data_IF_233454726422
#
_entry.id   IF_233454726422
#
_cell.length_a   1.000
_cell.length_b   1.000
_cell.length_c   1.000
_cell.angle_alpha   90.00
_cell.angle_beta   90.00
_cell.angle_gamma   90.00
#
_symmetry.space_group_name_H-M   'P 1'
#
loop_
_entity.id
_entity.type
_entity.pdbx_description
1 polymer ?
#
# COMPACT_ATOMS: atom_id res chain seq x y z
N UNK A 1 -8.81 10.75 2.03
CA UNK A 1 -8.64 10.29 0.92
C UNK A 1 -7.36 8.81 0.97
N UNK A 2 -7.94 7.67 0.25
CA UNK A 2 -7.08 6.51 0.63
C UNK A 2 -6.62 6.25 -0.08
N UNK A 3 -5.82 5.55 -0.34
CA UNK A 3 -4.38 5.12 -1.34
C UNK A 3 -3.87 3.57 -0.69
N UNK A 4 -4.50 2.82 -1.92
CA UNK A 4 -3.48 1.08 -1.80
C UNK A 4 -2.56 1.21 -2.40
N UNK A 5 -1.94 0.35 -1.71
CA UNK A 5 -0.37 -0.44 -2.56
C UNK A 5 -1.16 -1.75 -2.98
N UNK A 6 -1.31 -2.08 -4.45
CA UNK A 6 -1.85 -3.11 -5.29
C UNK A 6 -0.95 -3.70 -6.22
N UNK A 7 -0.98 -4.51 -6.06
CA UNK A 7 -0.07 -6.00 -6.88
C UNK A 7 -0.77 -7.29 -7.29
N UNK A 8 -1.20 -7.57 -8.11
CA UNK A 8 -1.46 -9.51 -8.68
C UNK A 8 -0.87 -10.07 -8.63
N UNK A 9 0.98 -9.86 -8.10
CA UNK A 9 2.30 -10.39 -7.93
C UNK A 9 2.93 -10.07 -6.47
N UNK A 10 3.30 -10.95 -6.03
CA UNK A 10 3.85 -11.10 -4.33
C UNK A 10 5.41 -10.97 -4.53
N UNK A 11 6.01 -10.04 -3.82
CA UNK A 11 7.35 -9.86 -3.89
C UNK A 11 7.69 -8.54 -4.50
N UNK A 12 6.85 -7.80 -5.28
CA UNK A 12 6.91 -6.38 -5.70
C UNK A 12 7.32 -5.46 -4.59
N UNK A 13 7.78 -5.78 -3.56
CA UNK A 13 7.66 -4.32 -2.69
C UNK A 13 6.42 -3.75 -2.36
N UNK A 14 5.49 -4.02 -2.33
CA UNK A 14 4.06 -2.90 -1.73
C UNK A 14 4.22 -3.18 -0.58
N UNK A 15 4.70 -3.81 0.45
CA UNK A 15 4.80 -3.74 1.81
C UNK A 15 5.66 -2.45 1.71
N UNK A 16 6.88 -2.47 1.63
CA UNK A 16 8.15 -1.56 1.11
C UNK A 16 7.55 0.27 1.28
N UNK A 17 6.97 -0.10 -0.16
CA UNK A 17 6.12 1.22 -0.55
C UNK A 17 5.15 1.70 0.45
N UNK A 18 4.13 1.00 1.11
CA UNK A 18 3.70 1.00 1.87
C UNK A 18 3.80 1.90 3.33
N UNK A 19 4.93 1.38 4.26
CA UNK A 19 5.09 1.79 5.22
C UNK A 19 5.90 2.86 4.47
N UNK A 20 6.86 3.15 3.16
CA UNK A 20 7.91 4.77 3.42
C UNK A 20 6.44 5.52 2.73
N UNK A 21 5.43 5.25 2.08
CA UNK A 21 4.44 6.35 1.39
C UNK A 21 3.81 6.90 2.70
N UNK A 22 3.52 6.27 3.61
CA UNK A 22 3.03 6.40 4.88
C UNK A 22 3.90 7.14 5.87
N UNK A 23 5.15 6.91 6.12
CA UNK A 23 6.28 8.00 5.98
C UNK A 23 6.19 9.28 5.53
N UNK A 24 6.27 9.47 4.24
CA UNK A 24 6.34 10.72 3.54
C UNK A 24 5.30 11.46 3.79
N UNK A 25 3.90 10.67 3.75
CA UNK A 25 2.55 11.51 4.07
C UNK A 25 2.75 11.97 4.94
N UNK A 26 2.82 11.08 5.97
CA UNK A 26 3.40 11.95 7.98
C UNK A 26 4.43 12.90 8.28
N UNK A 27 5.45 12.94 7.73
CA UNK A 27 6.25 13.44 7.72
C UNK A 27 7.00 14.77 6.59
N UNK A 28 6.71 14.58 5.09
CA UNK A 28 7.26 15.53 4.29
C UNK A 28 6.11 16.13 3.90
N UNK A 29 4.48 15.58 4.26
CA UNK A 29 3.46 16.19 3.56
C UNK A 29 2.59 17.30 4.93
N UNK A 30 3.02 16.61 6.29
CA UNK A 30 2.56 16.61 7.95
C UNK A 30 1.21 15.96 7.65
N UNK A 31 0.56 15.57 7.05
CA UNK A 31 -0.95 14.93 7.15
C UNK A 31 -0.57 13.83 8.36
N UNK A 32 -2.30 14.23 8.79
CA UNK A 32 -2.20 12.91 9.72
C UNK A 32 -2.81 11.45 8.82
N UNK A 33 -1.95 10.60 9.09
CA UNK A 33 -1.75 9.58 8.11
C UNK A 33 -2.02 8.20 9.10
N UNK A 34 -2.95 7.37 8.73
CA UNK A 34 -3.02 5.74 8.90
C UNK A 34 -2.33 5.25 7.99
N UNK A 35 -1.62 4.24 8.33
CA UNK A 35 -1.60 2.62 7.48
C UNK A 35 -2.08 1.67 7.95
N UNK A 36 -3.49 0.88 7.30
CA UNK A 36 -4.20 -0.14 7.74
C UNK A 36 -3.45 -0.93 6.86
N UNK A 37 -2.54 -1.89 7.96
CA UNK A 37 -1.81 -3.32 7.44
C UNK A 37 -3.21 -4.52 6.77
N UNK A 38 -3.81 -4.80 5.44
CA UNK A 38 -4.46 -5.58 5.44
C UNK A 38 -3.65 -7.24 4.88
N UNK A 39 -2.62 -7.39 4.74
CA UNK A 39 -1.99 -8.32 4.49
C UNK A 39 -1.73 -9.27 5.86
N UNK A 40 -2.14 -10.80 5.32
CA UNK A 40 -2.25 -11.33 6.97
C UNK A 40 -0.44 -12.33 7.70
N UNK A 41 -0.24 -11.63 7.03
CA UNK A 41 1.56 -11.73 7.09
C UNK A 41 1.75 -10.53 7.52
N UNK A 42 1.34 -9.52 7.96
CA UNK A 42 1.50 -8.73 8.85
C UNK A 42 2.87 -7.98 8.86
N UNK A 43 3.39 -7.43 7.62
CA UNK A 43 4.61 -6.70 7.13
C UNK A 43 4.76 -5.73 7.69
N UNK A 44 3.91 -5.03 7.43
CA UNK A 44 3.66 -3.06 7.73
C UNK A 44 3.76 -3.30 8.73
N UNK A 45 3.08 -4.21 9.69
CA UNK A 45 2.76 -4.08 11.33
C UNK A 45 4.05 -3.90 11.56
N UNK A 46 4.99 -5.40 11.63
CA UNK A 46 5.93 -5.56 12.12
C UNK A 46 7.43 -4.63 12.05
N UNK A 47 7.17 -3.97 10.44
CA UNK A 47 8.39 -3.22 10.27
C UNK A 47 7.66 -1.82 10.62
N UNK A 48 6.99 -0.97 11.38
CA UNK A 48 6.44 -0.16 12.17
C UNK A 48 6.70 -0.20 13.94
N UNK A 49 7.43 -1.72 14.38
CA UNK A 49 7.80 -1.62 15.25
C UNK A 49 7.07 -2.49 16.17
N UNK A 50 5.63 -2.74 15.81
CA UNK A 50 4.29 -2.98 16.38
C UNK A 50 4.41 -4.67 16.31
N UNK A 51 3.79 -5.31 17.29
CA UNK A 51 3.47 -6.93 17.19
C UNK A 51 1.99 -7.13 16.54
N UNK A 52 1.51 -8.27 15.54
CA UNK A 52 0.14 -8.43 14.96
C UNK A 52 -0.83 -8.14 16.13
N UNK A 53 -2.19 -7.94 15.86
CA UNK A 53 -3.24 -7.68 16.91
C UNK A 53 -3.56 -9.22 17.37
N UNK A 54 -3.52 -9.84 18.35
CA UNK A 54 -3.46 -11.10 18.44
C UNK A 54 -5.09 -11.36 18.89
N UNK A 55 -5.64 -12.64 18.23
CA UNK A 55 -7.14 -12.76 18.57
C UNK A 55 -8.21 -12.45 17.87
N UNK A 56 -8.53 -12.28 16.41
CA UNK A 56 -9.52 -12.60 15.98
C UNK A 56 -9.82 -11.32 15.62
N UNK A 57 -9.03 -10.21 16.18
CA UNK A 57 -9.78 -8.86 16.04
C UNK A 57 -9.84 -7.93 14.41
N UNK A 58 -9.00 -7.78 13.37
CA UNK A 58 -8.79 -7.32 12.58
C UNK A 58 -9.41 -7.77 11.79
N UNK A 59 -10.46 -9.38 11.37
CA UNK A 59 -11.00 -9.63 10.72
C UNK A 59 -12.32 -9.11 11.12
N UNK A 60 -12.93 -9.43 12.38
CA UNK A 60 -13.72 -9.15 12.96
C UNK A 60 -14.14 -7.53 12.76
N UNK A 61 -13.22 -6.60 12.87
CA UNK A 61 -13.58 -5.44 12.95
C UNK A 61 -14.51 -4.99 11.51
N UNK A 62 -13.80 -5.92 10.31
CA UNK A 62 -14.07 -6.07 9.01
C UNK A 62 -15.37 -6.85 8.89
N UNK A 63 -15.78 -7.73 9.15
CA UNK A 63 -16.90 -8.41 9.31
C UNK A 63 -18.04 -8.02 9.68
N UNK A 64 -17.75 -7.68 11.07
CA UNK A 64 -18.89 -7.25 11.57
C UNK A 64 -19.00 -5.93 11.57
N UNK A 65 -18.15 -5.18 10.73
CA UNK A 65 -18.61 -3.40 10.15
C UNK A 65 -19.08 -2.46 11.74
N UNK A 66 -17.56 -3.07 12.43
CA UNK A 66 -17.78 -2.35 13.73
C UNK A 66 -16.32 -1.08 13.38
N UNK A 67 -16.20 0.03 14.37
CA UNK A 67 -15.48 0.73 14.33
C UNK A 67 -14.16 0.35 14.18
N UNK A 68 -13.08 0.32 13.34
CA UNK A 68 -11.78 -0.36 14.05
C UNK A 68 -10.78 0.79 14.46
N UNK A 69 -11.63 2.08 14.92
CA UNK A 69 -10.71 2.82 15.92
C UNK A 69 -10.24 2.44 17.28
N UNK A 70 -10.64 1.74 17.62
CA UNK A 70 -9.93 0.74 18.89
C UNK A 70 -8.99 -0.16 18.79
N UNK A 71 -8.83 -0.17 17.71
CA UNK A 71 -7.34 -1.45 16.95
C UNK A 71 -6.37 -0.44 16.80
N UNK A 72 -6.60 0.68 16.38
CA UNK A 72 -5.52 1.59 15.93
C UNK A 72 -4.20 2.05 17.14
N UNK A 73 -3.22 1.77 16.62
CA UNK A 73 -1.70 2.22 17.68
C UNK A 73 -0.87 3.30 16.80
N UNK A 74 -0.73 4.35 18.18
CA UNK A 74 0.38 5.30 17.54
C UNK A 74 1.71 4.42 17.12
N UNK A 75 2.41 5.03 16.45
CA UNK A 75 3.82 4.88 15.79
C UNK A 75 5.06 5.51 16.47
N UNK A 76 5.89 5.20 16.40
CA UNK A 76 7.49 6.37 16.91
C UNK A 76 7.35 7.47 15.51
N UNK A 77 6.39 7.01 14.94
CA UNK A 77 6.44 8.08 13.69
C UNK A 77 5.84 9.49 13.98
N UNK A 78 6.01 10.87 14.18
CA UNK A 78 4.87 11.76 14.09
C UNK A 78 4.22 11.76 12.89
N UNK A 79 2.97 11.69 13.47
CA UNK A 79 1.46 11.59 12.88
C UNK A 79 1.26 10.67 11.43
N UNK A 80 2.03 9.36 12.25
CA UNK A 80 1.38 8.33 11.86
C UNK A 80 1.08 7.02 12.63
N UNK A 81 -0.46 6.80 12.51
CA UNK A 81 -0.87 5.54 13.27
C UNK A 81 -0.72 4.61 12.50
N UNK A 82 -1.03 3.25 12.98
CA UNK A 82 -0.96 1.91 12.22
C UNK A 82 -2.39 1.39 12.74
N UNK A 83 -3.10 0.52 11.68
CA UNK A 83 -4.45 -0.15 12.11
C UNK A 83 -3.53 -1.37 11.74
N UNK A 84 -3.51 -2.17 12.37
CA UNK A 84 -1.83 -3.63 12.43
C UNK A 84 -3.16 -4.64 11.90
N UNK A 85 -2.37 -5.46 11.07
CA UNK A 85 -3.09 -6.92 11.20
C UNK A 85 -2.87 -7.97 12.02
N UNK A 86 -3.36 -8.81 11.79
CA UNK A 86 -3.49 -10.44 12.27
C UNK A 86 -4.06 -11.65 11.76
N UNK A 87 -3.49 -12.90 12.12
CA UNK A 87 -3.49 -13.92 11.16
C UNK A 87 -5.25 -13.99 10.76
N UNK A 88 -6.02 -13.39 11.34
CA UNK A 88 -6.95 -13.78 10.86
C UNK A 88 -7.86 -13.33 9.39
N UNK A 89 -6.97 -12.22 9.14
CA UNK A 89 -7.45 -11.53 7.80
C UNK A 89 -6.96 -12.76 6.58
N UNK A 90 -6.69 -14.00 6.52
CA UNK A 90 -6.46 -15.29 6.26
C UNK A 90 -7.68 -15.27 5.53
N UNK A 91 -8.62 -15.14 6.61
CA UNK A 91 -10.22 -15.88 6.59
C UNK A 91 -10.94 -14.61 5.95
N UNK A 92 -10.57 -13.39 5.72
CA UNK A 92 -11.23 -12.33 5.17
C UNK A 92 -11.43 -12.49 3.60
N UNK A 93 -10.96 -13.50 2.85
CA UNK A 93 -11.44 -13.93 1.50
C UNK A 93 -13.11 -14.88 1.18
N UNK A 94 -12.65 -15.89 2.01
CA UNK A 94 -13.66 -16.83 2.49
C UNK A 94 -15.22 -15.78 2.93
N UNK A 95 -15.12 -15.09 4.20
CA UNK A 95 -16.26 -13.96 4.62
C UNK A 95 -16.74 -13.18 3.25
N UNK A 96 -15.27 -12.60 2.01
CA UNK A 96 -16.14 -11.71 1.51
C UNK A 96 -17.00 -12.40 0.43
N UNK A 97 -16.83 -13.33 0.21
CA UNK A 97 -17.07 -14.65 -0.74
C UNK A 97 -18.12 -15.24 -0.62
N UNK A 98 -19.31 -15.61 1.08
CA UNK A 98 -20.20 -15.83 1.55
C UNK A 98 -20.44 -14.62 1.95
N UNK A 99 -20.42 -13.66 2.01
CA UNK A 99 -21.30 -12.30 2.48
C UNK A 99 -21.83 -11.67 0.99
N UNK A 100 -21.29 -11.77 0.02
CA UNK A 100 -21.96 -11.19 -0.99
C UNK A 100 -21.92 -9.70 -1.07
N UNK A 101 -21.45 -9.07 0.22
CA UNK A 101 -20.74 -7.99 0.54
C UNK A 101 -20.25 -7.01 -0.02
N UNK A 102 -20.32 -6.47 -1.10
CA UNK A 102 -19.01 -5.71 -2.22
C UNK A 102 -18.58 -4.75 -1.95
N UNK A 103 -19.18 -3.81 -0.61
CA UNK A 103 -18.74 -2.61 -0.06
C UNK A 103 -18.22 -2.62 1.55
N UNK A 104 -17.90 -3.50 2.17
CA UNK A 104 -17.94 -3.78 3.33
C UNK A 104 -16.80 -2.98 3.79
N UNK A 105 -15.37 -2.76 3.13
CA UNK A 105 -14.36 -2.25 3.62
C UNK A 105 -14.51 -0.94 3.08
N UNK A 106 -15.04 -0.57 2.44
CA UNK A 106 -15.52 0.87 1.98
C UNK A 106 -16.42 1.66 3.17
N UNK A 107 -17.02 0.79 3.51
CA UNK A 107 -18.09 1.23 4.73
C UNK A 107 -17.10 1.25 6.41
N UNK A 108 -16.26 0.51 6.46
CA UNK A 108 -15.07 0.31 7.43
C UNK A 108 -14.29 1.27 7.19
N UNK A 109 -13.90 1.92 6.17
CA UNK A 109 -13.29 2.82 5.62
C UNK A 109 -13.56 4.25 6.50
N UNK A 110 -15.10 4.51 6.20
CA UNK A 110 -15.98 5.52 6.55
C UNK A 110 -15.77 5.67 7.88
N UNK A 111 -15.52 5.31 8.78
CA UNK A 111 -15.34 5.29 10.15
C UNK A 111 -13.87 6.02 10.72
N UNK A 112 -12.98 5.80 9.81
CA UNK A 112 -11.66 6.25 9.82
C UNK A 112 -11.79 7.81 8.88
N UNK A 113 -12.61 7.79 7.97
CA UNK A 113 -12.42 9.38 7.26
C UNK A 113 -12.82 10.47 8.07
N UNK A 114 -11.87 11.51 7.70
CA UNK A 114 -11.98 12.69 8.89
C UNK A 114 -11.41 12.57 10.17
N UNK A 115 -10.60 11.60 10.32
CA UNK A 115 -10.14 11.61 11.27
C UNK A 115 -8.28 11.59 10.96
N UNK A 116 -8.54 11.13 9.53
CA UNK A 116 -7.10 11.09 8.91
C UNK A 116 -6.79 11.73 7.23
N UNK A 117 -5.99 12.51 7.37
CA UNK A 117 -5.96 13.03 5.64
C UNK A 117 -5.73 11.76 4.79
N UNK A 118 -5.17 10.81 5.40
CA UNK A 118 -4.31 9.59 4.51
C UNK A 118 -4.59 8.42 5.06
N UNK A 119 -5.15 7.52 4.20
CA UNK A 119 -4.91 6.38 4.72
C UNK A 119 -4.54 5.86 3.57
N UNK A 120 -3.52 4.87 3.98
CA UNK A 120 -2.61 4.59 2.99
C UNK A 120 -2.89 2.61 3.54
N UNK A 121 -3.13 1.72 2.73
CA UNK A 121 -3.65 0.25 2.92
C UNK A 121 -2.48 -0.25 1.95
N UNK A 122 -1.83 -1.15 2.53
CA UNK A 122 -0.82 -2.75 2.52
C UNK A 122 -1.91 -3.48 2.02
N UNK A 123 -1.86 -4.14 0.57
CA UNK A 123 -2.58 -5.25 0.31
C UNK A 123 -2.50 -6.44 0.34
N UNK A 124 -3.12 -7.37 0.53
CA UNK A 124 -2.33 -8.77 0.42
C UNK A 124 -1.76 -8.86 -0.59
N UNK A 125 -1.61 -9.91 -1.50
CA UNK A 125 -0.98 -10.28 -2.69
C UNK A 125 -2.48 -11.34 -3.98
N UNK A 126 -2.05 -10.84 -4.73
CA UNK A 126 -3.41 -11.44 -5.66
C UNK A 126 -4.90 -10.47 -6.28
N UNK A 127 -5.58 -11.21 -7.08
CA UNK A 127 -6.82 -11.06 -8.10
C UNK A 127 -7.96 -11.10 -7.17
N UNK A 128 -8.18 -10.75 -5.72
CA UNK A 128 -9.00 -11.34 -4.97
C UNK A 128 -10.41 -10.92 -4.60
N UNK A 129 -11.33 -11.27 -3.95
CA UNK A 129 -12.38 -10.23 -3.31
C UNK A 129 -11.88 -9.70 -2.31
N UNK A 130 -11.28 -9.58 -2.07
CA UNK A 130 -10.45 -8.58 -0.83
C UNK A 130 -10.05 -7.86 -1.57
N UNK A 131 -9.13 -7.88 -2.60
CA UNK A 131 -8.05 -6.68 -3.57
C UNK A 131 -9.64 -6.12 -4.21
N UNK A 132 -10.93 -6.86 -4.82
CA UNK A 132 -11.52 -6.38 -5.15
C UNK A 132 -12.30 -4.73 -4.16
N UNK A 133 -12.58 -4.86 -2.73
CA UNK A 133 -13.24 -4.27 -1.98
C UNK A 133 -12.31 -3.02 -1.56
N UNK A 134 -10.86 -3.85 -2.00
CA UNK A 134 -9.76 -2.47 -1.49
C UNK A 134 -10.03 -1.55 -2.56
N UNK A 135 -9.48 -1.88 -3.96
CA UNK A 135 -9.43 -1.03 -4.77
C UNK A 135 -11.12 -0.17 -5.21
N UNK A 136 -12.46 -1.08 -4.39
CA UNK A 136 -13.58 0.14 -4.50
C UNK A 136 -13.29 1.13 -3.34
N UNK A 137 -12.36 1.07 -2.17
CA UNK A 137 -12.28 2.01 -1.00
C UNK A 137 -11.56 2.85 -1.69
N UNK A 138 -10.74 2.56 -2.51
CA UNK A 138 -9.69 3.63 -3.12
C UNK A 138 -9.74 4.45 -3.79
N UNK A 139 -9.34 6.22 -3.20
CA UNK A 139 -9.17 6.84 -4.58
C UNK A 139 -8.46 6.84 -5.67
N UNK A 140 -7.24 6.26 -5.29
CA UNK A 140 -5.55 5.87 -5.61
C UNK A 140 -5.15 4.63 -5.63
N UNK A 141 -4.83 4.43 -6.46
CA UNK A 141 -3.96 2.56 -6.05
C UNK A 141 -2.73 2.34 -6.84
N UNK A 142 -1.50 2.42 -6.35
CA UNK A 142 -0.41 2.74 -6.83
C UNK A 142 0.41 1.08 -7.09
N UNK A 143 0.47 0.72 -8.09
CA UNK A 143 1.48 -1.00 -8.62
C UNK A 143 2.64 -0.06 -8.74
N UNK A 144 3.20 -0.89 -7.61
CA UNK A 144 4.76 -1.30 -8.11
C UNK A 144 4.65 -2.15 -8.94
N UNK A 145 5.84 -2.28 -9.88
CA UNK A 145 5.98 -2.67 -11.48
C UNK A 145 7.29 -2.92 -11.37
N UNK A 146 7.75 -4.45 -11.22
CA UNK A 146 9.16 -4.70 -11.65
C UNK A 146 9.42 -4.77 -12.88
N UNK A 147 10.90 -3.97 -13.61
CA UNK A 147 10.56 -3.61 -15.16
C UNK A 147 11.16 -5.16 -15.76
N UNK A 148 10.65 -5.82 -16.17
CA UNK A 148 10.08 -7.26 -16.68
C UNK A 148 8.85 -7.63 -17.69
N UNK A 149 8.84 -8.14 -18.20
CA UNK A 149 7.56 -8.30 -19.37
C UNK A 149 6.16 -9.13 -18.67
N UNK A 150 6.93 -9.78 -17.93
CA UNK A 150 5.63 -10.29 -16.89
C UNK A 150 5.19 -9.36 -15.84
N UNK A 151 5.48 -8.73 -15.60
CA UNK A 151 5.12 -7.75 -14.15
C UNK A 151 4.18 -6.59 -15.35
N UNK A 152 4.67 -6.38 -16.65
CA UNK A 152 3.82 -5.72 -17.52
C UNK A 152 2.38 -6.12 -17.61
N UNK A 153 2.61 -7.32 -18.45
CA UNK A 153 1.45 -8.40 -18.58
C UNK A 153 0.66 -8.12 -17.22
N UNK A 154 0.84 -8.26 -16.19
CA UNK A 154 -0.10 -8.30 -14.98
C UNK A 154 -0.60 -6.70 -14.62
N UNK A 155 0.45 -5.65 -14.87
CA UNK A 155 -0.10 -4.61 -14.93
C UNK A 155 -1.29 -4.22 -15.61
N UNK A 156 -1.34 -4.77 -16.90
CA UNK A 156 -1.97 -4.85 -18.15
C UNK A 156 -3.50 -5.40 -18.22
N UNK A 157 -3.55 -6.88 -17.66
CA UNK A 157 -4.16 -7.36 -16.39
C UNK A 157 -5.45 -6.62 -15.08
N UNK A 158 -4.58 -5.95 -13.80
CA UNK A 158 -5.10 -5.39 -13.46
C UNK A 158 -5.86 -4.03 -13.64
N UNK A 159 -5.64 -3.33 -15.15
CA UNK A 159 -5.78 -2.14 -15.51
C UNK A 159 -7.33 -2.62 -16.60
N UNK A 160 -7.45 -4.11 -17.00
CA UNK A 160 -8.85 -4.27 -17.30
C UNK A 160 -9.34 -4.62 -16.29
N UNK A 161 -9.24 -5.50 -15.60
CA UNK A 161 -10.13 -5.62 -14.44
C UNK A 161 -10.90 -4.35 -13.75
N UNK A 162 -10.33 -3.44 -13.60
CA UNK A 162 -10.53 -2.00 -12.92
C UNK A 162 -11.33 -1.52 -13.78
N UNK A 163 -10.93 -1.43 -15.34
CA UNK A 163 -12.06 -1.35 -16.38
C UNK A 163 -13.44 -1.71 -16.59
N UNK A 164 -13.47 -2.93 -16.50
CA UNK A 164 -14.82 -3.82 -15.89
C UNK A 164 -15.67 -3.39 -15.00
N UNK A 165 -15.40 -2.84 -13.76
CA UNK A 165 -15.92 -2.56 -12.89
C UNK A 165 -17.02 -1.46 -13.02
N UNK A 166 -18.52 -1.61 -12.75
CA UNK A 166 -18.99 -0.67 -12.42
C UNK A 166 -18.89 0.13 -11.46
N UNK A 167 -18.81 1.42 -11.29
CA UNK A 167 -18.40 2.20 -9.93
C UNK A 167 -17.41 3.32 -9.99
N UNK A 168 -17.43 4.34 -9.00
CA UNK A 168 -16.07 4.97 -8.83
C UNK A 168 -14.75 4.35 -9.67
N UNK A 169 -14.51 5.10 -10.36
CA UNK A 169 -12.68 4.42 -10.99
C UNK A 169 -11.58 4.88 -10.39
N UNK A 170 -11.27 4.33 -9.51
CA UNK A 170 -9.73 4.11 -8.48
C UNK A 170 -8.73 4.41 -9.74
N UNK A 171 -7.97 5.80 -9.60
CA UNK A 171 -6.65 5.79 -10.17
C UNK A 171 -5.61 5.11 -10.39
N UNK A 172 -5.22 4.50 -11.11
CA UNK A 172 -3.76 3.48 -11.15
C UNK A 172 -2.86 4.24 -11.79
N UNK A 173 -1.64 4.19 -10.28
CA UNK A 173 -0.64 4.95 -10.25
C UNK A 173 0.64 3.99 -10.40
N UNK A 174 1.11 3.36 -11.60
CA UNK A 174 2.13 2.73 -11.58
C UNK A 174 3.37 3.29 -11.20
N UNK A 175 4.18 2.54 -10.63
CA UNK A 175 4.89 2.71 -9.87
C UNK A 175 6.79 1.46 -10.42
N UNK A 176 7.78 2.09 -11.21
CA UNK A 176 8.85 0.97 -11.30
C UNK A 176 9.55 0.81 -10.03
N UNK A 177 9.26 -0.49 -9.90
CA UNK A 177 10.01 -1.23 -8.51
C UNK A 177 10.93 -2.21 -8.67
N UNK A 178 12.11 -1.64 -7.83
CA UNK A 178 13.38 -2.75 -7.73
C UNK A 178 14.41 -2.78 -8.92
N UNK A 179 14.52 -1.13 -9.14
CA UNK A 179 14.99 -0.85 -10.40
C UNK A 179 16.46 -1.40 -10.35
N UNK A 180 17.39 -2.30 -11.16
CA UNK A 180 18.69 -2.49 -11.10
C UNK A 180 19.01 -1.83 -12.75
N UNK A 181 19.59 -0.41 -12.82
CA UNK A 181 20.11 -0.03 -13.92
C UNK A 181 20.91 -0.78 -14.61
N UNK A 182 21.83 -1.85 -13.74
CA UNK A 182 22.83 -2.24 -14.54
C UNK A 182 22.50 -3.36 -15.35
N UNK A 183 20.60 -3.97 -15.39
CA UNK A 183 20.58 -4.74 -16.25
C UNK A 183 19.83 -3.80 -17.73
N UNK A 184 20.31 -4.32 -18.49
CA UNK A 184 19.66 -4.05 -19.92
C UNK A 184 18.25 -4.13 -20.09
N UNK A 185 17.59 -5.61 -19.39
CA UNK A 185 16.19 -5.45 -19.38
C UNK A 185 15.43 -4.12 -18.92
N UNK A 186 15.88 -4.19 -18.05
CA UNK A 186 15.23 -2.83 -16.83
C UNK A 186 15.55 -1.05 -17.58
N UNK A 187 17.02 -0.87 -18.20
CA UNK A 187 16.73 0.27 -18.90
C UNK A 187 15.65 -0.27 -19.66
N UNK A 188 15.58 -0.79 -20.56
CA UNK A 188 14.59 -0.99 -21.68
C UNK A 188 13.34 -0.46 -21.65
N UNK A 189 12.72 -1.23 -20.51
CA UNK A 189 11.52 -1.34 -19.62
C UNK A 189 11.12 0.27 -19.31
N UNK A 190 12.53 0.97 -18.70
CA UNK A 190 12.02 2.07 -18.36
C UNK A 190 11.81 3.14 -19.65
N UNK A 191 12.63 2.86 -20.99
CA UNK A 191 12.43 3.69 -21.65
C UNK A 191 11.60 4.04 -22.65
N UNK A 192 10.75 2.33 -22.76
CA UNK A 192 9.50 2.77 -23.35
C UNK A 192 8.25 3.29 -22.10
N UNK A 193 8.68 3.97 -21.09
CA UNK A 193 7.75 4.35 -19.97
C UNK A 193 8.47 5.44 -18.95
N UNK A 194 8.80 6.64 -19.42
CA UNK A 194 9.52 7.40 -19.09
C UNK A 194 9.15 8.55 -18.34
N UNK A 195 7.74 8.77 -18.45
CA UNK A 195 7.01 9.02 -16.86
C UNK A 195 6.58 8.53 -15.45
N UNK A 196 6.92 7.12 -15.66
CA UNK A 196 6.60 6.35 -14.37
C UNK A 196 8.25 6.92 -13.19
N UNK A 197 7.56 6.78 -12.17
CA UNK A 197 8.48 6.92 -11.08
C UNK A 197 9.50 5.49 -11.16
N UNK A 198 10.59 5.94 -9.86
CA UNK A 198 10.92 4.76 -9.90
C UNK A 198 11.62 4.61 -8.54
N UNK A 199 11.33 3.59 -8.55
CA UNK A 199 12.35 3.02 -6.94
C UNK A 199 12.82 2.10 -7.19
N UNK A 200 14.73 2.54 -6.52
CA UNK A 200 15.76 1.58 -7.34
C UNK A 200 15.48 0.45 -6.00
N UNK A 201 16.29 -0.65 -6.76
CA UNK A 201 16.94 -1.88 -6.16
C UNK A 201 17.98 -1.40 -5.09
N UNK A 202 17.47 -1.52 -3.95
CA UNK A 202 18.77 -0.97 -2.95
C UNK A 202 19.07 -1.70 -1.51
N UNK A 203 20.20 -2.34 -0.95
CA UNK A 203 19.89 -2.87 0.54
C UNK A 203 19.29 -2.00 1.90
N UNK A 204 19.24 -0.76 1.43
CA UNK A 204 18.64 -0.70 2.34
C UNK A 204 17.39 -0.09 2.72
N UNK A 205 16.19 -1.02 1.63
CA UNK A 205 15.27 -0.81 2.07
C UNK A 205 14.85 -2.70 2.55
N UNK A 206 16.16 -3.72 2.52
CA UNK A 206 16.08 -4.49 3.47
C UNK A 206 16.05 -4.38 4.56
N UNK A 207 16.99 -3.34 5.03
CA UNK A 207 17.21 -2.34 5.95
C UNK A 207 15.87 -2.64 7.26
N UNK A 208 15.12 -1.90 6.72
CA UNK A 208 14.02 -1.59 6.88
C UNK A 208 12.82 -2.83 8.08
N UNK A 209 13.13 -3.62 7.38
CA UNK A 209 12.83 -4.79 8.07
C UNK A 209 14.06 -5.80 9.52
N UNK A 210 14.83 -5.20 9.37
CA UNK A 210 15.69 -5.43 10.68
C UNK A 210 15.95 -4.53 11.11
N UNK A 211 15.63 -3.25 10.98
CA UNK A 211 15.52 -1.97 12.26
C UNK A 211 14.65 -1.64 12.53
N UNK A 212 13.38 -2.28 12.35
CA UNK A 212 11.73 -1.95 12.21
C UNK A 212 11.20 -0.46 12.04
N UNK A 213 11.43 0.16 10.84
CA UNK A 213 11.61 1.53 10.69
C UNK A 213 11.66 2.21 8.89
N UNK A 214 11.17 2.92 8.20
CA UNK A 214 10.84 3.35 7.40
C UNK A 214 12.25 3.97 6.71
N UNK A 215 12.80 3.84 5.68
CA UNK A 215 13.65 4.35 5.11
C UNK A 215 14.24 5.66 5.56
N UNK A 216 13.49 6.31 5.50
CA UNK A 216 13.48 8.33 5.94
C UNK A 216 13.64 8.35 6.83
N UNK A 217 13.66 7.20 8.22
CA UNK A 217 14.45 7.02 9.54
C UNK A 217 15.27 6.00 9.69
N UNK A 218 16.28 5.74 8.54
CA UNK A 218 17.45 5.45 8.56
C UNK A 218 18.54 5.84 8.03
N UNK A 219 18.20 6.64 6.89
CA UNK A 219 19.02 7.63 5.80
C UNK A 219 18.96 8.95 5.69
N UNK A 220 19.76 9.60 5.06
CA UNK A 220 19.62 11.04 5.31
C UNK A 220 18.49 11.16 3.87
N UNK A 221 17.77 12.45 4.13
CA UNK A 221 16.65 12.94 3.17
C UNK A 221 17.67 12.81 1.60
N UNK A 222 18.37 13.37 1.64
CA UNK A 222 19.37 13.85 0.61
C UNK A 222 19.74 12.52 -0.29
N UNK A 223 19.47 11.09 0.27
CA UNK A 223 20.29 9.93 -0.10
C UNK A 223 18.89 9.75 -1.24
N UNK A 224 19.83 8.55 -2.32
CA UNK A 224 18.52 7.97 -3.49
C UNK A 224 17.44 7.35 -3.40
N UNK A 225 17.72 6.61 -2.34
CA UNK A 225 16.32 5.98 -2.12
C UNK A 225 15.19 6.92 -1.11
N UNK A 226 15.49 7.48 -0.29
CA UNK A 226 14.77 8.44 -0.09
C UNK A 226 13.72 9.09 -0.54
N UNK A 227 14.60 10.20 -1.70
CA UNK A 227 14.55 10.63 -2.68
C UNK A 227 13.38 9.95 -3.81
N UNK A 228 13.92 8.98 -3.99
CA UNK A 228 13.07 8.31 -4.80
C UNK A 228 11.53 7.71 -4.38
N UNK A 229 11.33 7.61 -2.79
CA UNK A 229 10.25 7.71 -1.83
C UNK A 229 9.69 9.22 -2.03
N UNK A 230 10.57 9.88 -2.18
CA UNK A 230 9.48 11.65 -2.00
C UNK A 230 9.10 12.09 -3.50
N UNK A 231 9.66 11.32 -4.22
CA UNK A 231 9.35 11.78 -5.76
C UNK A 231 8.03 10.95 -6.15
N UNK A 232 7.52 9.51 -5.75
CA UNK A 232 6.63 8.63 -5.68
C UNK A 232 5.22 9.47 -5.10
N UNK A 233 5.65 9.77 -3.63
CA UNK A 233 4.98 10.64 -2.88
C UNK A 233 4.45 12.00 -3.59
N UNK A 234 5.21 13.03 -4.17
CA UNK A 234 5.33 13.72 -4.92
C UNK A 234 3.89 13.70 -6.40
N UNK A 235 4.33 12.61 -6.63
CA UNK A 235 2.80 12.25 -7.81
C UNK A 235 1.79 12.08 -7.29
N UNK A 236 2.07 11.33 -6.30
CA UNK A 236 0.59 10.88 -5.79
C UNK A 236 -0.15 12.16 -5.24
N UNK A 237 0.46 12.97 -4.40
CA UNK A 237 -0.19 14.17 -4.11
C UNK A 237 -1.00 14.93 -5.32
N UNK A 238 0.06 14.72 -6.55
CA UNK A 238 -0.36 15.54 -7.94
C UNK A 238 -1.72 14.95 -8.10
N UNK A 239 -1.58 13.58 -8.32
CA UNK A 239 -2.63 12.74 -8.81
C UNK A 239 -4.02 13.39 -7.96
N UNK A 240 -4.04 13.44 -6.70
CA UNK A 240 -5.05 13.49 -5.91
C UNK A 240 -5.64 14.90 -5.64
N UNK A 241 -5.30 16.13 -6.17
CA UNK A 241 -5.43 17.34 -6.66
C UNK A 241 -6.32 17.89 -7.77
N UNK A 242 -6.57 16.74 -8.85
CA UNK A 242 -6.95 16.45 -9.94
C UNK A 242 -8.30 16.58 -9.56
#
# INVERSE_FOLDING_TARGET
MIIALYSAKGGVGKTTLAVNLAWASAILSKRRTLLWDLDAQAAATYILGQEPAGGHKAERSIIRDSDPSKLIRPTAIDRLDLLPADASLRDLEHAFHDLGKRKRLAKVASHLIGKYDRIIIDCPPGMTDTADQILRASDLAVVPVIPAPLSRRALDEIKHHVAQKKGPKVILAPVFSMVDRRRGMHREELDKQPGWPVIPMASAYERMSLERAPIGELMPRSSLPVEAVAEVWRRIEKALKK
#
